data_IF_273301725197
#
_entry.id   IF_273301725197
#
_cell.length_a   1.000
_cell.length_b   1.000
_cell.length_c   1.000
_cell.angle_alpha   90.00
_cell.angle_beta   90.00
_cell.angle_gamma   90.00
#
_symmetry.space_group_name_H-M   'P 1'
#
loop_
_entity.id
_entity.type
_entity.pdbx_description
1 polymer ?
#
# COMPACT_ATOMS: atom_id res chain seq x y z
N UNK A 1 -8.77 23.48 14.15
CA UNK A 1 -8.65 22.10 14.58
C UNK A 1 -6.78 22.24 14.91
N UNK A 2 -6.25 21.68 15.94
CA UNK A 2 -4.61 21.43 16.24
C UNK A 2 -3.95 20.95 14.53
N UNK A 3 -2.85 21.05 14.32
CA UNK A 3 -1.82 20.67 13.56
C UNK A 3 -1.02 19.82 14.20
N UNK A 4 -1.26 18.46 13.97
CA UNK A 4 -0.50 17.15 14.90
C UNK A 4 0.95 17.01 14.07
N UNK A 5 2.10 17.08 14.86
CA UNK A 5 3.51 16.99 14.19
C UNK A 5 3.49 15.87 13.00
N UNK A 6 2.83 14.58 13.82
CA UNK A 6 3.40 13.35 13.00
C UNK A 6 2.42 13.32 11.84
N UNK A 7 3.23 12.93 10.40
CA UNK A 7 2.46 13.15 9.38
C UNK A 7 3.11 12.34 8.20
N UNK A 8 2.20 11.25 7.58
CA UNK A 8 2.59 9.96 6.95
C UNK A 8 3.14 10.74 5.58
N UNK A 9 4.21 10.47 5.00
CA UNK A 9 4.87 11.46 4.02
C UNK A 9 4.89 10.31 2.35
N UNK A 10 5.15 9.00 3.25
CA UNK A 10 5.06 7.77 1.78
C UNK A 10 4.38 6.51 2.39
N UNK A 11 4.55 5.37 1.59
CA UNK A 11 4.25 4.24 2.30
C UNK A 11 5.04 3.20 1.00
N UNK A 12 5.30 1.64 1.83
CA UNK A 12 5.63 0.67 1.23
C UNK A 12 4.23 -0.08 1.15
N UNK A 13 4.21 -0.50 0.02
CA UNK A 13 3.08 -1.41 -0.73
C UNK A 13 3.54 -2.57 -0.92
N UNK A 14 3.19 -3.73 0.18
CA UNK A 14 3.66 -5.15 -0.76
C UNK A 14 2.66 -6.48 -0.47
N UNK A 15 2.27 -6.10 -2.08
CA UNK A 15 1.35 -7.37 -1.92
C UNK A 15 1.80 -8.82 -2.89
N UNK A 16 1.75 -9.92 -2.14
CA UNK A 16 2.45 -11.45 -2.23
C UNK A 16 1.26 -12.43 -2.11
N UNK A 17 1.77 -12.97 -3.19
CA UNK A 17 0.92 -14.95 -2.74
C UNK A 17 2.53 -15.67 -2.36
N UNK A 18 2.08 -16.48 -1.17
CA UNK A 18 3.37 -17.70 -1.24
C UNK A 18 2.73 -18.96 -1.39
N UNK A 19 3.85 -19.57 -2.03
CA UNK A 19 3.82 -21.03 -2.96
C UNK A 19 2.53 -21.75 -1.60
N UNK A 20 1.84 -22.40 -3.14
CA UNK A 20 0.61 -23.50 -2.33
C UNK A 20 1.50 -24.33 -1.43
N UNK A 21 1.04 -24.52 -0.06
CA UNK A 21 1.26 -25.25 0.79
C UNK A 21 2.21 -24.19 2.13
N UNK A 22 2.66 -23.45 1.42
CA UNK A 22 3.71 -22.53 2.46
C UNK A 22 3.15 -21.53 3.28
N UNK A 23 1.37 -21.12 2.56
CA UNK A 23 0.64 -19.93 3.32
C UNK A 23 0.80 -19.72 4.90
N UNK A 24 0.81 -21.02 5.90
CA UNK A 24 0.97 -20.89 7.16
C UNK A 24 2.28 -20.37 7.55
N UNK A 25 3.20 -21.02 7.34
CA UNK A 25 4.55 -20.75 7.36
C UNK A 25 4.80 -19.14 6.82
N UNK A 26 4.91 -19.11 5.68
CA UNK A 26 4.42 -17.27 5.36
C UNK A 26 4.15 -16.67 6.47
N UNK A 27 2.57 -16.53 6.93
CA UNK A 27 2.57 -15.92 8.07
C UNK A 27 2.96 -15.91 8.94
N UNK A 28 3.34 -17.46 9.90
CA UNK A 28 4.29 -16.90 11.11
C UNK A 28 5.56 -16.34 10.80
N UNK A 29 6.33 -15.86 9.62
CA UNK A 29 7.43 -15.59 9.66
C UNK A 29 7.09 -14.29 9.49
N UNK A 30 6.11 -14.14 8.62
CA UNK A 30 5.98 -12.57 8.69
C UNK A 30 5.63 -11.94 9.75
N UNK A 31 4.45 -12.58 10.92
CA UNK A 31 4.29 -11.84 11.92
C UNK A 31 5.61 -11.81 13.07
N UNK A 32 6.63 -13.35 13.34
CA UNK A 32 7.26 -13.61 14.36
C UNK A 32 8.57 -12.95 13.92
N UNK A 33 9.13 -12.14 12.84
CA UNK A 33 10.42 -11.67 12.54
C UNK A 33 9.83 -10.64 11.14
N UNK A 34 9.26 -10.74 9.99
CA UNK A 34 9.50 -9.66 8.83
C UNK A 34 9.02 -8.45 9.07
N UNK A 35 7.63 -8.66 9.49
CA UNK A 35 6.81 -7.28 9.73
C UNK A 35 7.47 -6.05 10.38
N UNK A 36 8.23 -6.63 11.26
CA UNK A 36 8.79 -6.19 11.90
C UNK A 36 11.03 -5.94 11.53
N UNK A 37 11.37 -6.62 11.47
CA UNK A 37 12.66 -6.57 11.15
C UNK A 37 13.23 -5.99 9.92
N UNK A 38 11.80 -6.60 9.22
CA UNK A 38 12.15 -5.65 7.56
C UNK A 38 12.10 -4.22 7.15
N UNK A 39 10.93 -4.06 8.29
CA UNK A 39 10.20 -2.96 8.07
C UNK A 39 10.15 -2.07 9.20
N UNK A 40 9.26 -2.02 10.65
CA UNK A 40 8.89 -1.51 11.42
C UNK A 40 9.61 -0.96 12.47
N UNK A 41 11.34 -1.81 12.61
CA UNK A 41 11.94 -1.51 13.56
C UNK A 41 13.06 -0.39 12.74
N UNK A 42 12.97 -0.31 11.37
CA UNK A 42 13.70 0.73 10.54
C UNK A 42 13.35 2.29 10.90
N UNK A 43 14.17 3.17 11.02
CA UNK A 43 14.00 4.67 11.23
C UNK A 43 12.55 4.89 10.13
N UNK A 44 11.97 5.72 11.00
CA UNK A 44 10.47 6.57 10.50
C UNK A 44 9.84 5.83 10.33
N UNK A 45 9.45 4.59 10.12
CA UNK A 45 8.17 4.20 9.91
C UNK A 45 7.63 4.53 11.30
N UNK A 46 6.42 4.68 11.54
CA UNK A 46 5.33 4.50 12.69
C UNK A 46 3.56 3.67 12.44
N UNK A 47 3.89 3.35 11.52
CA UNK A 47 2.22 2.27 11.45
C UNK A 47 2.85 1.51 10.05
N UNK A 48 2.27 0.56 10.58
CA UNK A 48 1.46 -0.31 9.45
C UNK A 48 0.59 -1.86 9.36
N UNK A 49 0.44 -2.15 8.53
CA UNK A 49 -0.99 -2.73 8.39
C UNK A 49 -0.91 -4.09 7.88
N UNK A 50 -1.29 -5.32 8.49
CA UNK A 50 -1.38 -6.33 6.91
C UNK A 50 -3.12 -6.65 7.17
N UNK A 51 -3.08 -7.08 5.33
CA UNK A 51 -4.56 -6.89 5.05
C UNK A 51 -4.30 -8.79 4.14
N UNK A 52 -5.87 -9.38 3.79
CA UNK A 52 -5.78 -10.68 3.63
C UNK A 52 -6.87 -10.18 2.35
N UNK A 53 -7.06 -10.65 1.04
CA UNK A 53 -7.48 -10.61 -0.33
C UNK A 53 -7.85 -12.33 -0.36
N UNK A 54 -9.49 -12.56 0.25
CA UNK A 54 -9.45 -14.16 -0.38
C UNK A 54 -10.26 -14.20 -1.82
N UNK A 55 -9.71 -15.56 -2.14
CA UNK A 55 -10.47 -15.60 -3.03
C UNK A 55 -11.60 -15.03 -3.98
N UNK A 56 -12.83 -15.20 -2.93
CA UNK A 56 -13.95 -14.47 -3.58
C UNK A 56 -13.41 -12.61 -3.83
N UNK A 57 -12.57 -11.90 -2.73
CA UNK A 57 -12.10 -10.54 -3.01
C UNK A 57 -11.64 -10.34 -3.98
N UNK A 58 -10.22 -11.45 -4.33
CA UNK A 58 -9.71 -11.40 -5.70
C UNK A 58 -10.80 -11.62 -6.72
N UNK A 59 -11.57 -12.19 -6.77
CA UNK A 59 -12.59 -12.12 -7.76
C UNK A 59 -13.58 -11.16 -8.33
N UNK A 60 -13.35 -9.99 -7.52
CA UNK A 60 -13.93 -8.78 -7.60
C UNK A 60 -13.13 -7.79 -8.64
N UNK A 61 -11.71 -8.35 -8.70
CA UNK A 61 -10.67 -7.20 -9.64
C UNK A 61 -11.36 -7.24 -10.86
N UNK A 62 -10.86 -5.99 -11.20
CA UNK A 62 -10.85 -5.59 -12.61
C UNK A 62 -10.39 -4.35 -13.10
N UNK A 63 -10.11 -3.97 -14.52
CA UNK A 63 -10.11 -4.89 -15.58
C UNK A 63 -9.28 -6.16 -15.62
N UNK A 64 -9.87 -7.08 -16.05
CA UNK A 64 -9.29 -9.03 -16.34
C UNK A 64 -7.55 -8.78 -16.46
N UNK A 65 -7.39 -7.38 -17.67
CA UNK A 65 -6.26 -7.31 -18.09
C UNK A 65 -5.51 -5.91 -17.22
N UNK A 66 -5.76 -5.66 -16.18
CA UNK A 66 -5.27 -4.62 -15.27
C UNK A 66 -3.19 -5.56 -15.38
N UNK A 67 -2.64 -3.92 -15.31
CA UNK A 67 -1.43 -3.72 -14.89
C UNK A 67 -0.28 -3.96 -13.73
N UNK A 68 -1.56 -3.95 -12.29
CA UNK A 68 -1.31 -4.09 -11.24
C UNK A 68 -0.66 -5.67 -10.86
N UNK A 69 -1.35 -6.48 -10.91
CA UNK A 69 -1.25 -7.71 -10.93
C UNK A 69 -1.17 -8.45 -12.02
N UNK A 70 -0.54 -9.34 -12.21
CA UNK A 70 0.26 -10.28 -13.40
C UNK A 70 -0.10 -11.71 -13.05
N UNK A 71 -0.86 -12.40 -13.75
CA UNK A 71 -1.86 -12.28 -13.54
C UNK A 71 -2.78 -11.45 -12.58
N UNK A 72 -4.20 -10.83 -13.18
CA UNK A 72 -5.04 -9.90 -12.01
C UNK A 72 -5.08 -10.91 -10.81
N UNK A 73 -5.20 -12.05 -10.48
CA UNK A 73 -5.60 -13.02 -9.58
C UNK A 73 -4.76 -13.63 -8.65
N UNK A 74 -2.88 -12.43 -8.97
CA UNK A 74 -2.31 -12.75 -7.98
C UNK A 74 -2.14 -11.77 -6.57
N UNK A 75 -1.77 -12.13 -5.75
CA UNK A 75 -1.53 -11.48 -4.58
C UNK A 75 -2.98 -11.41 -3.48
N UNK A 76 -2.54 -11.98 -2.57
CA UNK A 76 -3.71 -12.59 -1.32
C UNK A 76 -2.88 -11.71 -0.44
N UNK A 77 -2.05 -11.79 -0.25
CA UNK A 77 -1.39 -10.87 1.28
C UNK A 77 -0.76 -9.97 1.10
N UNK A 78 -0.89 -8.48 1.61
CA UNK A 78 -1.04 -7.06 1.33
C UNK A 78 -0.27 -6.78 2.59
N UNK A 79 0.77 -6.13 2.98
CA UNK A 79 1.49 -5.65 4.33
C UNK A 79 1.79 -4.06 3.70
N UNK A 80 1.29 -3.27 4.11
CA UNK A 80 1.72 -1.94 4.27
C UNK A 80 2.36 -1.16 5.41
N UNK A 81 2.96 -0.42 4.89
CA UNK A 81 3.51 0.39 6.08
C UNK A 81 3.48 2.10 5.57
N UNK A 82 3.61 2.59 6.68
CA UNK A 82 3.79 4.84 6.93
C UNK A 82 5.11 4.97 7.17
N UNK A 83 5.46 5.81 6.78
CA UNK A 83 6.99 6.50 6.83
C UNK A 83 6.56 8.07 7.24
N UNK A 84 7.51 8.69 7.48
CA UNK A 84 7.05 9.78 8.31
C UNK A 84 7.40 10.74 7.06
N UNK A 85 6.79 11.74 7.02
CA UNK A 85 7.09 12.71 6.20
C UNK A 85 8.49 13.72 6.06
N UNK A 86 8.74 13.22 4.83
CA UNK A 86 10.40 14.12 4.75
C UNK A 86 11.59 12.87 4.97
N UNK A 87 11.17 11.94 5.32
CA UNK A 87 12.13 10.87 5.39
C UNK A 87 12.04 9.92 4.84
N UNK A 88 11.18 9.64 3.32
CA UNK A 88 11.48 8.70 2.94
C UNK A 88 12.94 7.78 2.08
N UNK A 89 13.63 9.07 1.59
CA UNK A 89 15.17 8.18 1.50
C UNK A 89 16.07 7.73 2.33
N UNK A 90 16.10 8.19 3.10
CA UNK A 90 16.59 8.30 4.87
C UNK A 90 15.96 6.58 5.67
N UNK A 91 14.85 6.11 5.36
CA UNK A 91 13.97 5.12 5.61
C UNK A 91 14.69 3.64 4.44
N UNK A 92 14.27 4.03 3.35
CA UNK A 92 14.67 3.30 2.05
C UNK A 92 15.79 2.85 2.08
N UNK A 93 17.22 3.42 2.34
CA UNK A 93 18.39 3.76 2.23
C UNK A 93 18.53 2.80 3.45
N UNK A 94 18.18 2.36 4.34
CA UNK A 94 18.49 1.54 6.25
C UNK A 94 17.53 0.61 4.87
N UNK A 95 16.43 0.32 4.49
CA UNK A 95 15.88 -0.86 4.20
C UNK A 95 16.71 -1.82 3.06
N UNK A 96 17.25 -1.13 2.12
CA UNK A 96 17.90 -1.84 1.11
C UNK A 96 18.72 -2.23 1.47
N UNK A 97 19.76 -2.06 2.35
CA UNK A 97 20.82 -2.87 3.15
C UNK A 97 20.17 -3.57 4.50
N UNK A 98 19.39 -4.16 4.89
CA UNK A 98 18.63 -4.34 5.61
C UNK A 98 18.14 -5.56 5.24
N UNK A 99 17.51 -5.67 3.83
CA UNK A 99 17.00 -6.74 3.41
C UNK A 99 17.60 -7.86 2.63
N UNK A 100 19.39 -7.13 2.95
CA UNK A 100 20.09 -8.01 2.41
C UNK A 100 20.68 -8.89 3.42
N UNK A 101 21.09 -8.21 4.85
CA UNK A 101 20.83 -9.26 6.23
C UNK A 101 20.22 -10.25 6.63
N UNK A 102 18.79 -9.80 6.25
CA UNK A 102 17.79 -10.76 6.46
C UNK A 102 18.29 -11.90 5.85
N UNK A 103 18.32 -11.55 4.20
CA UNK A 103 18.48 -13.20 3.66
C UNK A 103 19.58 -13.45 3.32
N UNK A 104 20.58 -13.06 4.17
CA UNK A 104 22.25 -13.54 4.14
C UNK A 104 22.59 -14.65 5.71
N UNK A 105 21.37 -14.23 6.86
CA UNK A 105 21.07 -14.82 7.82
C UNK A 105 19.58 -15.56 7.78
N UNK A 106 19.42 -16.67 6.63
CA UNK A 106 18.49 -16.84 6.77
C UNK A 106 17.09 -16.92 7.35
N UNK A 107 17.18 -15.70 6.98
CA UNK A 107 15.68 -15.11 7.62
C UNK A 107 14.46 -14.68 6.58
N UNK A 108 14.95 -14.85 5.63
CA UNK A 108 14.07 -14.61 4.12
C UNK A 108 12.96 -15.55 4.02
N UNK A 109 12.38 -15.43 3.13
CA UNK A 109 11.05 -16.69 2.93
C UNK A 109 10.85 -17.03 1.56
N UNK A 110 12.02 -17.96 0.73
CA UNK A 110 12.20 -18.21 -0.83
C UNK A 110 11.01 -18.68 -1.48
N UNK A 111 9.90 -19.27 -0.51
CA UNK A 111 8.35 -19.87 -1.16
C UNK A 111 7.51 -18.94 -1.34
N UNK A 112 7.96 -18.35 -2.18
CA UNK A 112 6.46 -16.67 -1.93
C UNK A 112 7.35 -16.33 -3.64
N UNK A 113 5.62 -15.15 -3.89
CA UNK A 113 6.03 -14.38 -4.94
C UNK A 113 5.87 -13.19 -5.05
N UNK A 114 6.27 -12.13 -4.75
CA UNK A 114 5.89 -10.77 -5.10
C UNK A 114 4.87 -10.81 -6.80
N UNK A 115 3.64 -9.82 -6.34
CA UNK A 115 2.56 -9.27 -7.13
C UNK A 115 2.93 -8.35 -7.54
N UNK A 116 2.80 -7.10 -6.45
CA UNK A 116 3.30 -5.45 -6.47
C UNK A 116 4.01 -5.18 -5.58
N UNK A 117 5.32 -5.09 -6.02
CA UNK A 117 6.30 -4.45 -4.20
C UNK A 117 6.12 -3.06 -4.78
N UNK A 118 5.85 -2.20 -4.35
CA UNK A 118 6.03 -0.80 -4.53
C UNK A 118 6.35 -0.11 -3.47
N UNK A 119 6.49 1.87 -4.01
CA UNK A 119 6.77 2.87 -2.54
C UNK A 119 5.35 3.75 -3.37
N UNK A 120 4.64 4.77 -2.69
CA UNK A 120 4.03 6.19 -3.17
C UNK A 120 4.34 7.07 -2.20
N UNK A 121 4.21 8.31 -2.46
CA UNK A 121 3.96 9.11 -1.52
C UNK A 121 3.08 10.64 -1.60
N UNK A 122 3.35 11.67 -1.38
CA UNK A 122 2.40 13.14 -1.17
C UNK A 122 0.71 12.36 -1.04
N UNK A 123 0.68 12.14 0.27
CA UNK A 123 -0.60 11.44 0.24
C UNK A 123 -1.97 12.68 0.52
N UNK A 124 -2.79 12.62 0.66
CA UNK A 124 -4.44 13.12 0.65
C UNK A 124 -5.08 12.64 0.58
N UNK A 125 -6.45 13.31 1.37
CA UNK A 125 -7.88 12.64 1.61
C UNK A 125 -8.62 13.03 1.31
N UNK A 126 -10.04 12.24 1.10
CA UNK A 126 -11.62 12.81 1.47
C UNK A 126 -11.79 11.86 2.96
N UNK A 127 -12.67 12.39 3.41
CA UNK A 127 -13.17 11.78 4.40
C UNK A 127 -15.12 12.22 4.28
N UNK A 128 -15.43 10.83 4.88
CA UNK A 128 -16.97 11.04 4.80
C UNK A 128 -17.57 11.97 6.43
N UNK A 129 -16.82 11.92 7.33
CA UNK A 129 -17.15 12.52 8.31
C UNK A 129 -16.45 13.86 8.83
N UNK A 130 -17.22 14.78 9.81
CA UNK A 130 -16.29 15.55 10.18
C UNK A 130 -15.59 15.40 11.37
N UNK A 131 -15.87 14.67 11.76
CA UNK A 131 -14.50 14.02 13.04
C UNK A 131 -14.66 12.40 12.53
N UNK A 132 -13.16 12.39 11.54
CA UNK A 132 -12.68 11.37 10.86
C UNK A 132 -11.59 11.03 11.78
N UNK A 133 -11.58 9.48 11.36
CA UNK A 133 -9.74 8.87 11.50
C UNK A 133 -8.78 9.62 10.71
N UNK A 134 -7.69 10.45 10.82
CA UNK A 134 -6.61 11.09 9.76
C UNK A 134 -5.88 9.68 9.19
N UNK A 135 -5.21 9.76 8.00
CA UNK A 135 -4.37 9.30 7.70
C UNK A 135 -3.46 8.28 8.97
N UNK A 136 -2.82 8.96 9.38
CA UNK A 136 -1.91 8.48 10.58
C UNK A 136 -1.94 7.60 10.81
N UNK A 137 -3.48 7.71 11.87
CA UNK A 137 -4.27 6.77 13.16
C UNK A 137 -4.81 5.99 11.56
N UNK A 138 -5.28 5.45 10.67
CA UNK A 138 -5.93 4.44 9.76
C UNK A 138 -5.70 3.10 9.82
N UNK A 139 -4.22 2.92 10.23
CA UNK A 139 -4.05 1.55 10.37
C UNK A 139 -3.95 0.77 12.19
N UNK A 140 -3.90 1.97 13.06
CA UNK A 140 -4.40 1.73 14.23
C UNK A 140 -6.01 1.68 14.38
N UNK A 141 -7.17 2.37 13.69
CA UNK A 141 -7.81 2.24 13.96
C UNK A 141 -8.88 1.15 13.23
N UNK A 142 -9.89 0.04 13.75
CA UNK A 142 -10.42 -1.47 13.45
C UNK A 142 -10.94 -1.16 12.09
N UNK A 143 -10.84 -0.52 11.49
CA UNK A 143 -11.86 -1.07 9.88
C UNK A 143 -11.20 -2.31 9.56
N UNK A 144 -12.66 -2.48 8.89
CA UNK A 144 -13.00 -3.94 8.44
C UNK A 144 -12.30 -4.47 7.57
N UNK A 145 -12.19 -3.44 6.42
CA UNK A 145 -12.11 -3.23 4.94
C UNK A 145 -10.81 -2.47 4.50
N UNK A 146 -10.27 -3.08 3.82
CA UNK A 146 -9.15 -1.95 2.57
C UNK A 146 -9.88 -2.59 1.27
N UNK A 147 -10.12 -1.25 0.56
CA UNK A 147 -9.96 -1.61 -1.06
C UNK A 147 -8.84 -0.73 -1.62
N UNK A 148 -8.41 -1.51 -2.50
CA UNK A 148 -7.48 -0.20 -3.45
C UNK A 148 -8.07 -0.29 -5.01
N UNK A 149 -7.76 1.01 -5.49
CA UNK A 149 -7.83 1.21 -7.06
C UNK A 149 -6.61 1.79 -7.38
N UNK A 150 -6.32 1.40 -8.89
CA UNK A 150 -5.39 2.24 -9.32
C UNK A 150 -5.52 3.07 -10.85
N UNK A 151 -5.41 3.92 -10.56
CA UNK A 151 -6.47 4.76 -11.52
C UNK A 151 -5.22 5.25 -12.08
N UNK A 152 -5.23 5.29 -13.56
CA UNK A 152 -4.63 6.36 -14.62
C UNK A 152 -5.15 7.50 -15.17
N UNK A 153 -4.21 8.67 -15.18
CA UNK A 153 -4.75 9.93 -16.39
C UNK A 153 -5.18 9.45 -17.24
N UNK A 154 -5.74 9.97 -18.22
CA UNK A 154 -6.17 10.09 -19.31
C UNK A 154 -5.17 11.00 -20.18
N UNK A 155 -4.85 10.57 -21.14
CA UNK A 155 -3.99 11.55 -21.77
C UNK A 155 -4.40 13.16 -22.09
N UNK A 156 -3.45 14.36 -21.71
CA UNK A 156 -3.72 15.16 -21.54
C UNK A 156 -4.83 15.95 -20.36
N UNK A 157 -4.61 14.71 -19.29
CA UNK A 157 -5.51 15.36 -18.30
C UNK A 157 -4.67 15.37 -17.06
N UNK A 158 -4.64 16.80 -16.57
CA UNK A 158 -3.54 17.18 -15.25
C UNK A 158 -3.79 16.13 -13.94
N UNK A 159 -3.05 16.75 -13.11
CA UNK A 159 -3.03 16.20 -11.77
C UNK A 159 -4.27 16.81 -11.23
N UNK A 160 -4.16 17.97 -11.24
CA UNK A 160 -5.30 19.20 -10.64
C UNK A 160 -7.02 18.70 -11.28
N UNK A 161 -6.63 18.67 -12.40
CA UNK A 161 -8.23 17.99 -13.08
C UNK A 161 -8.37 16.84 -12.51
N UNK A 162 -7.53 15.95 -12.16
CA UNK A 162 -8.17 14.25 -11.93
C UNK A 162 -8.46 14.84 -10.16
N UNK A 163 -7.37 15.43 -9.69
CA UNK A 163 -8.42 15.50 -8.38
C UNK A 163 -9.25 16.46 -7.67
N UNK A 164 -9.77 17.43 -8.69
CA UNK A 164 -10.95 18.09 -8.48
C UNK A 164 -12.00 17.10 -9.16
N UNK A 165 -11.81 16.32 -10.52
CA UNK A 165 -12.92 15.45 -10.59
C UNK A 165 -13.22 14.50 -9.17
N UNK A 166 -12.07 13.74 -8.82
CA UNK A 166 -12.49 13.23 -7.56
C UNK A 166 -12.86 14.06 -6.50
N UNK A 167 -12.53 14.96 -5.98
CA UNK A 167 -12.89 15.39 -4.43
C UNK A 167 -14.47 16.13 -5.24
N UNK A 168 -14.30 16.17 -6.01
CA UNK A 168 -16.07 17.16 -6.10
C UNK A 168 -17.03 16.07 -7.14
N UNK A 169 -16.84 15.13 -7.30
CA UNK A 169 -17.99 13.90 -8.41
C UNK A 169 -17.52 13.03 -7.88
N UNK A 170 -16.39 12.33 -7.92
CA UNK A 170 -16.16 10.85 -7.71
C UNK A 170 -16.59 10.26 -6.42
N UNK A 171 -16.05 11.03 -5.43
CA UNK A 171 -16.03 10.65 -4.26
C UNK A 171 -17.10 11.12 -3.57
N UNK A 172 -17.39 12.42 -3.39
CA UNK A 172 -18.76 12.44 -2.51
C UNK A 172 -19.78 11.43 -2.57
N UNK A 173 -20.10 10.80 -4.00
CA UNK A 173 -21.53 9.48 -4.02
C UNK A 173 -20.68 8.61 -3.42
N UNK A 174 -19.21 8.62 -3.23
CA UNK A 174 -18.91 6.68 -2.80
C UNK A 174 -18.42 7.25 -1.05
N UNK A 175 -18.05 8.39 -0.63
CA UNK A 175 -18.21 8.93 0.78
C UNK A 175 -19.70 9.82 1.09
N UNK A 176 -20.88 9.00 0.70
CA UNK A 176 -22.02 9.77 1.21
C UNK A 176 -22.35 9.27 2.55
N UNK A 177 -23.31 9.79 3.60
CA UNK A 177 -23.85 9.56 4.51
C UNK A 177 -24.14 8.23 4.81
N UNK A 178 -23.35 7.28 5.57
CA UNK A 178 -24.01 6.09 5.86
C UNK A 178 -23.76 5.33 4.83
N UNK A 179 -22.58 5.35 3.79
CA UNK A 179 -21.49 4.75 3.17
C UNK A 179 -21.00 3.95 4.32
N UNK A 180 -20.48 2.75 4.10
CA UNK A 180 -19.34 1.89 4.97
C UNK A 180 -18.05 2.37 4.55
N UNK A 181 -17.49 3.35 3.70
CA UNK A 181 -16.34 3.40 3.35
C UNK A 181 -15.85 4.90 4.44
N UNK A 182 -15.11 5.31 4.99
CA UNK A 182 -15.21 6.52 5.75
C UNK A 182 -14.13 7.17 5.25
N UNK A 183 -13.03 6.95 4.41
CA UNK A 183 -12.26 7.60 3.90
C UNK A 183 -11.52 6.96 2.51
N UNK A 184 -11.02 7.90 1.59
CA UNK A 184 -9.71 7.41 0.47
C UNK A 184 -8.89 8.22 0.66
N UNK A 185 -7.72 7.37 0.57
CA UNK A 185 -6.32 7.98 1.18
C UNK A 185 -5.72 7.91 -0.51
N UNK A 186 -5.56 8.72 -1.42
CA UNK A 186 -4.73 8.90 -2.56
C UNK A 186 -3.27 8.78 -2.40
N UNK A 187 -2.25 8.23 -3.27
CA UNK A 187 -1.03 8.27 -2.80
C UNK A 187 -0.26 8.44 -4.44
N UNK A 188 0.27 9.15 -4.37
CA UNK A 188 1.58 9.14 -5.80
C UNK A 188 2.32 8.17 -6.26
N UNK A 189 2.71 7.78 -7.28
CA UNK A 189 3.79 6.20 -7.51
C UNK A 189 4.85 7.15 -7.38
N UNK A 190 5.72 6.54 -6.01
CA UNK A 190 7.04 6.56 -6.79
C UNK A 190 7.84 5.41 -7.61
N UNK A 191 8.46 5.61 -9.01
CA UNK A 191 8.55 5.21 -10.05
C UNK A 191 10.35 4.69 -9.38
N UNK A 192 10.46 3.23 -9.71
CA UNK A 192 11.34 2.06 -9.03
C UNK A 192 12.91 3.03 -9.43
N UNK A 193 13.80 2.56 -8.30
CA UNK A 193 15.03 2.94 -8.39
C UNK A 193 15.67 1.73 -8.99
N UNK A 194 16.60 1.55 -9.86
CA UNK A 194 17.67 1.35 -9.65
C UNK A 194 18.57 0.91 -8.63
N UNK A 195 18.96 2.27 -8.06
CA UNK A 195 19.76 1.87 -6.98
C UNK A 195 19.17 1.15 -5.58
N UNK A 196 17.91 1.52 -5.04
CA UNK A 196 17.01 0.84 -4.36
C UNK A 196 16.56 -0.67 -4.23
N UNK A 197 15.44 -1.01 -5.62
CA UNK A 197 14.80 -1.75 -6.43
C UNK A 197 15.76 -2.63 -6.91
N UNK A 198 16.77 -2.03 -7.98
CA UNK A 198 16.97 -2.74 -8.74
C UNK A 198 18.02 -3.82 -8.26
N UNK A 199 18.81 -3.28 -6.80
CA UNK A 199 19.12 -4.53 -5.96
C UNK A 199 18.58 -5.28 -5.17
N UNK A 200 16.90 -5.37 -5.19
CA UNK A 200 16.70 -6.00 -3.87
C UNK A 200 16.74 -7.88 -4.51
N UNK A 201 16.89 -8.53 -3.38
CA UNK A 201 17.34 -10.01 -3.49
C UNK A 201 16.47 -10.78 -3.85
N UNK A 202 15.35 -10.16 -4.66
CA UNK A 202 14.23 -10.82 -4.92
C UNK A 202 13.41 -10.08 -6.55
N UNK A 203 12.69 -11.12 -7.17
CA UNK A 203 11.63 -10.05 -7.79
C UNK A 203 10.29 -9.90 -6.95
N UNK A 204 10.60 -8.37 -7.44
CA UNK A 204 9.40 -7.12 -6.60
C UNK A 204 8.06 -7.22 -7.56
N UNK A 205 7.79 -8.13 -8.55
CA UNK A 205 6.47 -7.76 -9.36
C UNK A 205 6.07 -6.96 -9.99
N UNK A 206 4.88 -6.20 -10.82
CA UNK A 206 4.95 -5.50 -11.31
C UNK A 206 5.26 -4.14 -10.78
N UNK A 207 5.82 -3.25 -11.81
CA UNK A 207 6.46 -1.84 -11.20
C UNK A 207 5.09 -1.23 -10.86
N UNK A 208 5.47 0.20 -9.95
CA UNK A 208 4.82 1.32 -9.80
C UNK A 208 3.56 1.77 -10.73
N UNK A 209 4.05 1.96 -11.64
CA UNK A 209 3.31 3.13 -12.53
C UNK A 209 4.43 3.67 -13.54
N UNK A 210 3.55 5.04 -13.59
CA UNK A 210 4.35 6.30 -14.55
C UNK A 210 3.66 7.26 -13.56
N UNK A 211 3.77 8.80 -14.20
CA UNK A 211 3.26 9.83 -12.88
C UNK A 211 1.65 9.59 -13.43
N UNK A 212 1.72 9.05 -14.27
CA UNK A 212 -0.10 9.26 -14.41
C UNK A 212 -0.67 8.60 -13.57
N UNK A 213 -0.14 7.57 -12.71
CA UNK A 213 -1.18 6.93 -11.75
C UNK A 213 -1.14 7.00 -10.28
N UNK A 214 -2.20 7.00 -10.21
CA UNK A 214 -2.67 7.40 -8.18
C UNK A 214 -2.99 5.94 -7.75
N UNK A 215 -2.78 5.85 -6.89
CA UNK A 215 -3.33 4.90 -5.87
C UNK A 215 -4.51 5.08 -4.60
N UNK A 216 -5.60 4.93 -4.85
CA UNK A 216 -6.77 5.17 -3.83
C UNK A 216 -6.71 3.47 -3.21
N UNK A 217 -6.29 4.01 -1.52
CA UNK A 217 -6.59 3.17 -0.48
C UNK A 217 -8.18 3.57 -0.05
N UNK A 218 -9.61 2.59 0.16
CA UNK A 218 -10.78 2.68 0.76
C UNK A 218 -10.32 2.33 2.20
N UNK A 219 -10.40 2.97 2.89
CA UNK A 219 -11.12 2.26 4.42
C UNK A 219 -12.05 2.02 4.79
N UNK A 220 -12.51 0.61 4.95
CA UNK A 220 -14.29 0.59 5.32
C UNK A 220 -14.45 0.05 6.47
N UNK A 221 -15.54 0.30 7.29
CA UNK A 221 -15.99 -0.06 8.33
C UNK A 221 -16.89 -1.05 8.86
N UNK A 222 -17.18 -1.69 7.42
CA UNK A 222 -18.18 -3.29 7.54
C UNK A 222 -17.23 -4.14 6.62
N UNK A 223 -16.98 -5.24 6.52
CA UNK A 223 -16.51 -6.04 5.62
C UNK A 223 -16.87 -5.91 4.20
N UNK A 224 -15.54 -5.91 3.34
CA UNK A 224 -15.56 -5.58 1.64
C UNK A 224 -16.29 -7.04 1.41
#
# INVERSE_FOLDING_TARGET
>A
MNEYPVRAGSMLYTLVDPDKGHEVAYNRWYERDHFYAGCLIGPWLFAGKRWVATRQLKNLRFPDDGNVTIPVDRGSYLATYFVLEGKHDEHFKWAAEQVWELYANDRGFPDRQHAHTVMFDAPWAVYRDEDHVPIELSFDHPYQGLGNVFLDRSEGTTEEELRYFLENEALPGLLSSGSPIASCVNWKPIPRNDDIDGNAPMDLGSPTGNEERINQMFFLEDNP
#
